data_IF_784124876831
#
_entry.id   IF_784124876831
#
_cell.length_a   1.000
_cell.length_b   1.000
_cell.length_c   1.000
_cell.angle_alpha   90.00
_cell.angle_beta   90.00
_cell.angle_gamma   90.00
#
_symmetry.space_group_name_H-M   'P 1'
#
loop_
_entity.id
_entity.type
_entity.pdbx_description
1 polymer ?
#
# COMPACT_ATOMS: atom_id res chain seq x y z
N UNK A 1 -22.44 -50.42 7.31
CA UNK A 1 -22.07 -49.76 6.41
C UNK A 1 -22.64 -48.01 5.97
N UNK A 2 -21.46 -47.06 6.70
CA UNK A 2 -21.64 -46.23 7.24
C UNK A 2 -21.32 -44.98 5.36
N UNK A 3 -22.05 -44.66 5.02
CA UNK A 3 -22.24 -44.01 3.98
C UNK A 3 -21.06 -42.83 4.40
N UNK A 4 -20.12 -42.77 4.08
CA UNK A 4 -19.34 -41.22 3.82
C UNK A 4 -19.62 -40.65 3.28
N UNK A 5 -20.76 -39.71 3.80
CA UNK A 5 -20.77 -38.56 3.61
C UNK A 5 -19.81 -37.47 3.01
N UNK A 6 -19.66 -37.62 1.73
CA UNK A 6 -18.50 -36.50 1.81
C UNK A 6 -18.74 -35.25 2.08
N UNK A 7 -18.59 -34.46 2.81
CA UNK A 7 -18.51 -33.11 3.48
C UNK A 7 -18.71 -32.27 2.02
N UNK A 8 -19.93 -31.61 1.47
CA UNK A 8 -19.99 -30.73 0.40
C UNK A 8 -19.03 -29.62 0.38
N UNK A 9 -18.61 -29.39 1.75
CA UNK A 9 -17.99 -27.96 2.28
C UNK A 9 -16.01 -28.57 2.48
N UNK A 10 -15.36 -29.64 2.30
CA UNK A 10 -14.54 -29.71 2.63
C UNK A 10 -13.42 -29.60 1.33
N UNK A 11 -12.59 -28.55 1.93
CA UNK A 11 -11.96 -27.79 0.94
C UNK A 11 -10.62 -28.64 0.91
N UNK A 12 -10.79 -28.77 -0.50
CA UNK A 12 -9.37 -29.20 -1.46
C UNK A 12 -8.24 -28.67 -0.69
N UNK A 13 -7.04 -29.84 -0.46
CA UNK A 13 -5.95 -29.26 0.43
C UNK A 13 -5.01 -28.34 -0.63
N UNK A 14 -5.20 -28.72 -1.69
CA UNK A 14 -4.59 -28.26 -2.80
C UNK A 14 -5.00 -26.01 -2.90
N UNK A 15 -6.41 -26.13 -2.67
CA UNK A 15 -7.13 -24.89 -2.60
C UNK A 15 -6.57 -23.94 -1.18
N UNK A 16 -6.75 -24.56 0.01
CA UNK A 16 -6.11 -24.30 1.15
C UNK A 16 -4.57 -23.71 0.83
N UNK A 17 -3.66 -24.54 0.57
CA UNK A 17 -2.71 -24.02 0.36
C UNK A 17 -2.52 -22.79 -0.30
N UNK A 18 -3.31 -22.31 -1.32
CA UNK A 18 -3.07 -21.66 -2.64
C UNK A 18 -3.67 -20.31 -1.92
N UNK A 19 -4.86 -20.35 -0.89
CA UNK A 19 -5.40 -19.14 0.13
C UNK A 19 -4.22 -18.85 1.01
N UNK A 20 -3.52 -19.69 1.62
CA UNK A 20 -2.44 -19.36 2.70
C UNK A 20 -1.52 -18.56 1.68
N UNK A 21 -0.96 -19.14 0.93
CA UNK A 21 0.00 -18.32 0.25
C UNK A 21 -0.48 -17.07 -0.33
N UNK A 22 -1.58 -16.69 -1.39
CA UNK A 22 -2.12 -15.60 -1.21
C UNK A 22 -2.27 -14.57 0.02
N UNK A 23 -2.84 -15.43 1.11
CA UNK A 23 -3.31 -14.11 2.64
C UNK A 23 -1.33 -13.86 2.88
N UNK A 24 -0.52 -14.90 3.02
CA UNK A 24 0.58 -14.38 2.97
C UNK A 24 1.37 -13.03 2.30
N UNK A 25 1.19 -13.93 1.02
CA UNK A 25 1.88 -12.35 -0.16
C UNK A 25 0.79 -10.86 -0.09
N UNK A 26 -0.12 -11.08 0.70
CA UNK A 26 -0.48 -9.77 1.51
C UNK A 26 -0.30 -9.15 2.03
N UNK A 27 0.18 -9.64 3.65
CA UNK A 27 1.72 -9.56 4.70
C UNK A 27 2.57 -9.08 4.28
N UNK A 28 3.26 -9.57 3.15
CA UNK A 28 4.33 -9.43 2.68
C UNK A 28 4.08 -7.72 1.59
N UNK A 29 3.25 -7.92 1.57
CA UNK A 29 2.83 -6.59 0.49
C UNK A 29 2.91 -5.39 1.80
N UNK A 30 1.69 -5.36 2.42
CA UNK A 30 2.15 -4.46 3.47
C UNK A 30 3.38 -4.47 3.65
N UNK A 31 4.22 -5.21 4.38
CA UNK A 31 5.56 -4.70 5.09
C UNK A 31 6.53 -3.68 3.75
N UNK A 32 6.29 -4.30 2.49
CA UNK A 32 7.19 -3.67 1.27
C UNK A 32 6.61 -2.25 0.85
N UNK A 33 5.23 -2.15 0.85
CA UNK A 33 4.25 -0.81 0.93
C UNK A 33 5.02 0.14 1.87
N UNK A 34 5.15 -0.09 3.08
CA UNK A 34 5.71 0.57 4.04
C UNK A 34 7.21 1.18 4.25
N UNK A 35 7.78 0.02 3.78
CA UNK A 35 9.50 0.29 3.28
C UNK A 35 9.33 1.58 1.99
N UNK A 36 9.15 0.80 0.77
CA UNK A 36 9.14 1.97 -0.23
C UNK A 36 8.02 2.88 -0.09
N UNK A 37 7.42 3.77 0.79
CA UNK A 37 6.73 4.63 1.50
C UNK A 37 7.40 5.75 2.14
N UNK A 38 8.56 4.53 3.38
CA UNK A 38 9.66 5.41 3.94
C UNK A 38 10.92 5.50 2.94
N UNK A 39 11.05 5.36 1.71
CA UNK A 39 12.08 5.36 1.08
C UNK A 39 11.63 6.56 0.17
N UNK A 40 10.38 6.75 -0.31
CA UNK A 40 9.88 8.18 -0.98
C UNK A 40 10.25 9.14 0.00
N UNK A 41 9.65 9.02 1.36
CA UNK A 41 9.95 10.06 2.35
C UNK A 41 10.91 10.57 2.64
N UNK A 42 12.06 9.70 2.78
CA UNK A 42 13.78 10.06 2.55
C UNK A 42 14.11 10.54 1.50
N UNK A 43 14.22 10.27 0.40
CA UNK A 43 14.67 10.85 -0.71
C UNK A 43 13.32 12.49 -1.19
N UNK A 44 12.37 12.70 -0.24
CA UNK A 44 11.94 13.75 -0.33
C UNK A 44 12.82 14.97 1.01
N UNK A 45 12.60 13.97 1.89
CA UNK A 45 13.84 15.17 3.20
C UNK A 45 15.19 15.59 2.50
N UNK A 46 15.63 14.32 1.52
CA UNK A 46 16.91 14.81 1.29
C UNK A 46 17.44 15.43 0.40
N UNK A 47 16.68 15.92 -0.63
CA UNK A 47 16.51 16.65 -1.59
C UNK A 47 15.53 18.48 -1.32
N UNK A 48 15.11 18.31 -0.13
CA UNK A 48 14.49 19.29 0.31
C UNK A 48 15.51 20.36 0.80
N UNK A 49 16.59 19.73 1.47
CA UNK A 49 17.81 20.81 1.65
C UNK A 49 17.89 21.78 0.53
N UNK A 50 18.90 21.22 -0.59
CA UNK A 50 19.00 21.80 -1.61
C UNK A 50 17.95 22.66 -2.60
N UNK A 51 16.64 22.02 -2.85
CA UNK A 51 15.36 22.82 -2.99
C UNK A 51 15.26 24.03 -2.11
N UNK A 52 14.98 24.07 -1.31
CA UNK A 52 14.79 25.10 -0.32
C UNK A 52 16.14 26.33 -0.72
N UNK A 53 17.01 26.17 -0.77
CA UNK A 53 18.21 27.19 -1.42
C UNK A 53 18.33 27.72 -2.40
N UNK A 54 18.63 26.47 -3.48
CA UNK A 54 18.53 26.80 -4.90
C UNK A 54 17.46 27.15 -5.25
N UNK A 55 16.56 26.24 -5.53
CA UNK A 55 15.35 26.51 -6.11
C UNK A 55 14.29 27.41 -5.41
N UNK A 56 13.84 27.54 -4.67
CA UNK A 56 12.41 28.29 -3.67
C UNK A 56 13.22 30.16 -3.49
N UNK A 57 14.21 30.54 -3.43
CA UNK A 57 14.92 31.85 -3.81
C UNK A 57 14.27 32.52 -5.23
N UNK A 58 14.12 32.15 -6.01
CA UNK A 58 13.55 32.83 -7.34
C UNK A 58 11.89 32.55 -7.06
N UNK A 59 11.52 33.38 -7.73
CA UNK A 59 10.28 33.89 -8.07
C UNK A 59 9.37 32.02 -8.71
N UNK A 60 8.55 31.91 -9.05
CA UNK A 60 7.37 31.02 -8.99
C UNK A 60 7.76 30.81 -10.78
N UNK A 61 8.17 29.93 -11.32
CA UNK A 61 7.92 29.68 -12.48
C UNK A 61 7.06 28.30 -13.01
N UNK A 62 6.93 27.59 -13.87
CA UNK A 62 5.84 26.69 -14.50
C UNK A 62 6.87 25.89 -14.20
N UNK A 63 8.11 25.38 -14.62
CA UNK A 63 9.17 24.25 -14.11
C UNK A 63 8.65 23.93 -12.61
N UNK A 64 8.80 24.62 -11.70
CA UNK A 64 9.03 24.90 -10.00
C UNK A 64 7.35 24.11 -9.68
N UNK A 65 6.50 24.23 -10.57
CA UNK A 65 4.55 23.92 -10.20
C UNK A 65 4.75 22.53 -10.86
N UNK A 66 5.40 21.89 -11.76
CA UNK A 66 5.54 20.67 -12.16
C UNK A 66 6.22 19.92 -11.56
N UNK A 67 7.65 20.20 -11.16
CA UNK A 67 8.16 19.69 -9.85
C UNK A 67 7.33 19.78 -8.83
N UNK A 68 6.95 20.60 -8.28
CA UNK A 68 6.07 20.20 -6.91
C UNK A 68 5.54 19.32 -7.21
N UNK A 69 4.11 19.43 -8.10
CA UNK A 69 3.21 18.58 -8.75
C UNK A 69 3.51 16.73 -8.62
N UNK A 70 4.83 17.14 -9.44
CA UNK A 70 5.29 15.65 -9.60
C UNK A 70 6.44 14.82 -8.08
N UNK A 71 6.45 15.77 -7.62
CA UNK A 71 6.60 15.50 -5.67
C UNK A 71 5.81 15.09 -4.96
N UNK A 72 4.49 16.30 -5.10
CA UNK A 72 3.31 16.02 -3.77
C UNK A 72 2.66 15.07 -4.37
N UNK A 73 2.22 14.61 -5.83
CA UNK A 73 1.30 13.52 -6.40
C UNK A 73 1.68 12.30 -6.02
N UNK A 74 3.05 11.94 -6.15
CA UNK A 74 3.67 10.79 -5.35
C UNK A 74 3.19 10.14 -4.14
N UNK A 75 3.43 11.16 -3.43
CA UNK A 75 3.64 11.08 -1.50
C UNK A 75 2.23 11.14 -1.02
N UNK A 76 1.35 11.90 -1.86
CA UNK A 76 -0.41 11.87 -1.25
C UNK A 76 -0.81 10.97 -1.80
N UNK A 77 -0.93 10.40 -3.05
CA UNK A 77 -1.54 8.96 -3.25
C UNK A 77 -0.94 7.68 -2.97
N UNK A 78 0.63 7.49 -2.19
CA UNK A 78 0.96 6.63 -1.18
C UNK A 78 0.61 6.59 -0.12
N UNK A 79 0.05 7.92 0.32
CA UNK A 79 -0.41 8.49 1.89
C UNK A 79 -1.67 7.79 1.79
N UNK A 80 -2.54 7.95 1.00
CA UNK A 80 -3.34 7.42 1.00
C UNK A 80 -3.77 5.59 0.53
N UNK A 81 -2.92 5.10 -0.46
CA UNK A 81 -2.80 3.58 -0.15
C UNK A 81 -2.42 2.85 1.06
N UNK A 82 -1.67 3.75 1.24
CA UNK A 82 -1.05 3.20 2.77
C UNK A 82 -2.45 3.56 3.91
N UNK A 83 -3.05 4.31 4.09
CA UNK A 83 -4.29 4.47 4.79
C UNK A 83 -5.34 3.94 4.48
N UNK A 84 -5.51 3.20 3.00
CA UNK A 84 -6.64 2.05 2.73
C UNK A 84 -5.99 0.78 3.16
N UNK A 85 -4.88 0.12 3.31
CA UNK A 85 -4.06 -0.92 3.40
C UNK A 85 -4.17 -1.03 4.97
N UNK A 86 -3.78 -0.32 6.05
CA UNK A 86 -4.31 0.05 7.47
C UNK A 86 -5.39 -0.03 7.78
N UNK A 87 -6.17 0.27 7.07
CA UNK A 87 -7.57 0.81 7.25
C UNK A 87 -8.61 -0.81 7.58
N UNK A 88 -8.46 -1.17 8.84
CA UNK A 88 -9.30 -2.62 8.98
C UNK A 88 -10.27 -2.93 8.10
N UNK A 89 -10.38 -3.28 7.31
CA UNK A 89 -11.87 -3.39 6.11
C UNK A 89 -12.66 -3.63 7.23
N UNK A 90 -13.47 -3.00 7.24
CA UNK A 90 -14.89 -3.11 7.99
C UNK A 90 -15.60 -4.38 7.20
N UNK A 91 -15.59 -5.26 8.17
CA UNK A 91 -16.47 -6.57 8.07
C UNK A 91 -17.41 -6.38 7.75
N UNK A 92 -18.39 -6.25 6.83
CA UNK A 92 -19.78 -6.25 7.31
C UNK A 92 -19.93 -7.50 8.16
N UNK A 93 -20.42 -6.37 9.49
CA UNK A 93 -21.09 -7.13 10.73
C UNK A 93 -22.58 -8.36 9.87
N UNK A 94 -22.07 -9.59 9.30
CA UNK A 94 -23.07 -10.39 8.92
C UNK A 94 -24.21 -10.20 10.37
N UNK A 95 -24.86 -9.50 10.26
CA UNK A 95 -25.96 -9.56 11.86
C UNK A 95 -27.12 -10.80 10.97
N UNK A 96 -26.61 -11.57 11.69
CA UNK A 96 -27.50 -12.92 12.13
C UNK A 96 -29.18 -12.85 12.35
#
# INVERSE_FOLDING_TARGET
>A
MSTNEEDPYSIDPERLQYLVDVARGFGDAKVYSLVAYTALVYDHILCLGQESEYFWRRGWSMTKALYFMNRAIPLTMFSIQLSYMFSPTSSPEVRY
#
